data_IF_784838170075
#
_entry.id   IF_784838170075
#
_cell.length_a   1.000
_cell.length_b   1.000
_cell.length_c   1.000
_cell.angle_alpha   90.00
_cell.angle_beta   90.00
_cell.angle_gamma   90.00
#
_symmetry.space_group_name_H-M   'P 1'
#
loop_
_entity.id
_entity.type
_entity.pdbx_description
1 polymer ?
#
# COMPACT_ATOMS: atom_id res chain seq x y z
N UNK A 1 21.06 -16.76 0.90
CA UNK A 1 19.82 -17.36 0.29
C UNK A 1 18.90 -18.15 1.09
N UNK A 2 19.47 -19.28 1.04
CA UNK A 2 18.08 -20.33 1.97
C UNK A 2 17.22 -19.65 3.12
N UNK A 3 18.69 -19.22 4.27
CA UNK A 3 18.28 -18.98 5.71
C UNK A 3 17.41 -17.66 5.58
N UNK A 4 17.58 -16.53 4.65
CA UNK A 4 16.76 -15.64 4.15
C UNK A 4 15.50 -15.72 4.16
N UNK A 5 15.26 -16.55 2.75
CA UNK A 5 14.14 -17.42 2.54
C UNK A 5 13.50 -17.91 3.57
N UNK A 6 14.31 -18.71 4.42
CA UNK A 6 13.28 -19.47 5.56
C UNK A 6 12.84 -18.42 6.39
N UNK A 7 13.97 -17.26 7.11
CA UNK A 7 13.39 -16.21 8.21
C UNK A 7 12.06 -15.52 7.75
N UNK A 8 12.39 -15.26 6.23
CA UNK A 8 10.88 -14.56 5.77
C UNK A 8 9.86 -15.62 5.86
N UNK A 9 10.18 -16.60 5.60
CA UNK A 9 8.70 -17.41 5.29
C UNK A 9 8.70 -17.48 6.66
N UNK A 10 9.02 -18.16 8.00
CA UNK A 10 8.41 -18.37 9.11
C UNK A 10 8.13 -17.01 9.68
N UNK A 11 8.44 -15.94 9.52
CA UNK A 11 7.68 -14.42 9.50
C UNK A 11 6.25 -14.58 9.09
N UNK A 12 6.04 -14.93 7.86
CA UNK A 12 4.79 -14.57 7.23
C UNK A 12 3.91 -15.40 7.79
N UNK A 13 4.42 -16.98 8.13
CA UNK A 13 3.33 -17.90 9.13
C UNK A 13 3.09 -17.26 10.90
N UNK A 14 4.11 -16.73 11.05
CA UNK A 14 4.08 -15.79 12.53
C UNK A 14 2.97 -14.55 12.56
N UNK A 15 2.46 -14.17 11.21
CA UNK A 15 1.83 -13.29 10.84
C UNK A 15 0.45 -13.78 10.23
N UNK A 16 0.33 -14.52 10.44
CA UNK A 16 -1.02 -15.60 10.30
C UNK A 16 -2.30 -14.79 10.00
N UNK A 17 -2.60 -14.01 11.35
CA UNK A 17 -4.07 -13.72 11.45
C UNK A 17 -3.93 -12.21 10.65
N UNK A 18 -2.93 -11.39 10.63
CA UNK A 18 -3.10 -10.16 10.05
C UNK A 18 -3.62 -10.29 8.68
N UNK A 19 -4.91 -9.63 8.79
CA UNK A 19 -5.54 -9.29 7.38
C UNK A 19 -5.94 -7.54 7.38
N UNK A 20 -6.15 -7.03 6.64
CA UNK A 20 -6.51 -5.29 6.87
C UNK A 20 -7.92 -4.96 5.89
N UNK A 21 -8.17 -3.94 6.67
CA UNK A 21 -9.91 -3.89 6.07
C UNK A 21 -9.39 -3.26 4.14
N UNK A 22 -8.38 -2.72 4.21
CA UNK A 22 -8.08 -2.24 2.47
C UNK A 22 -8.08 -3.59 2.24
N UNK A 23 -7.54 -4.85 2.89
CA UNK A 23 -7.64 -5.92 2.15
C UNK A 23 -8.46 -6.50 1.94
N UNK A 24 -9.88 -6.52 2.51
CA UNK A 24 -11.56 -6.96 2.75
C UNK A 24 -11.79 -6.07 1.02
N UNK A 25 -11.62 -4.57 0.98
CA UNK A 25 -11.66 -4.52 0.00
C UNK A 25 -11.40 -4.66 -1.63
N UNK A 26 -10.33 -5.67 -1.66
CA UNK A 26 -9.95 -6.03 -2.72
C UNK A 26 -10.72 -7.17 -2.83
N UNK A 27 -10.99 -7.83 -1.83
CA UNK A 27 -11.75 -9.26 -2.08
C UNK A 27 -12.85 -8.71 -2.53
N UNK A 28 -13.59 -7.73 -2.29
CA UNK A 28 -14.69 -7.43 -2.57
C UNK A 28 -14.65 -6.98 -3.96
N UNK A 29 -13.76 -6.37 -4.89
CA UNK A 29 -13.71 -5.94 -5.47
C UNK A 29 -13.27 -7.20 -6.60
N UNK A 30 -12.40 -8.43 -6.28
CA UNK A 30 -11.90 -9.32 -7.01
C UNK A 30 -13.47 -10.27 -7.02
N UNK A 31 -14.31 -10.46 -5.57
CA UNK A 31 -15.26 -10.98 -5.82
C UNK A 31 -16.23 -10.56 -7.01
N UNK A 32 -16.49 -9.16 -6.66
CA UNK A 32 -17.93 -9.10 -8.05
C UNK A 32 -17.29 -9.04 -8.86
N UNK A 33 -15.85 -8.97 -9.72
CA UNK A 33 -15.65 -9.01 -11.16
C UNK A 33 -15.31 -10.61 -11.00
N UNK A 34 -15.61 -11.74 -10.47
CA UNK A 34 -15.77 -12.86 -10.98
C UNK A 34 -17.54 -13.06 -10.96
N UNK A 35 -18.16 -12.17 -10.11
CA UNK A 35 -19.88 -12.42 -10.23
C UNK A 35 -20.05 -11.72 -11.42
N UNK A 36 -19.50 -10.59 -12.22
CA UNK A 36 -19.92 -10.35 -13.31
C UNK A 36 -20.31 -9.10 -13.50
N UNK A 37 -20.13 -8.13 -11.96
CA UNK A 37 -20.54 -6.91 -11.93
C UNK A 37 -19.68 -5.97 -11.99
N UNK A 38 -18.19 -6.46 -12.76
CA UNK A 38 -17.25 -5.45 -13.06
C UNK A 38 -16.24 -5.19 -11.99
N UNK A 39 -15.09 -4.51 -11.92
CA UNK A 39 -14.15 -4.09 -11.05
C UNK A 39 -14.71 -2.79 -10.33
N UNK A 40 -15.47 -3.37 -9.42
CA UNK A 40 -16.61 -1.99 -8.74
C UNK A 40 -16.53 -2.43 -7.56
N UNK A 41 -16.73 -1.14 -6.12
CA UNK A 41 -17.13 -1.56 -4.95
C UNK A 41 -18.58 -2.19 -4.75
N UNK A 42 -19.29 -1.07 -5.14
CA UNK A 42 -21.06 -1.64 -5.08
C UNK A 42 -21.41 -1.59 -6.67
N UNK A 43 -22.05 -2.97 -7.01
CA UNK A 43 -22.06 -3.35 -7.92
C UNK A 43 -23.61 -2.01 -8.71
N UNK A 44 -23.07 -1.33 -9.98
CA UNK A 44 -23.99 -1.06 -10.64
C UNK A 44 -23.27 0.54 -10.56
N UNK A 45 -21.84 0.71 -9.72
CA UNK A 45 -21.89 1.94 -9.14
C UNK A 45 -20.62 1.94 -9.97
N UNK A 46 -19.92 2.41 -11.20
CA UNK A 46 -18.67 2.23 -12.18
C UNK A 46 -18.18 3.11 -11.36
N UNK A 47 -17.40 3.38 -10.45
CA UNK A 47 -16.28 3.74 -9.75
C UNK A 47 -14.56 3.50 -9.57
N UNK A 48 -13.60 4.02 -10.36
CA UNK A 48 -12.57 3.46 -10.18
C UNK A 48 -11.94 3.76 -8.62
N UNK A 49 -12.37 2.71 -7.59
CA UNK A 49 -11.60 2.99 -6.58
C UNK A 49 -10.80 2.33 -6.02
N UNK A 50 -10.33 0.59 -7.11
CA UNK A 50 -9.17 -0.02 -6.89
C UNK A 50 -7.97 1.05 -6.80
N UNK A 51 -7.39 1.03 -5.90
CA UNK A 51 -5.91 1.81 -6.05
C UNK A 51 -4.94 0.52 -7.25
N UNK A 52 -5.45 -0.70 -6.73
CA UNK A 52 -4.11 -1.81 -7.76
C UNK A 52 -5.06 -2.17 -8.59
N UNK A 53 -6.04 -2.24 -9.49
CA UNK A 53 -6.70 -2.91 -10.66
C UNK A 53 -5.76 -3.71 -10.93
N UNK A 54 -4.53 -4.51 -11.58
CA UNK A 54 -3.87 -5.08 -11.64
C UNK A 54 -3.56 -6.57 -10.26
N UNK A 55 -3.75 -5.74 -8.80
CA UNK A 55 -3.70 -6.83 -7.60
C UNK A 55 -5.38 -7.52 -7.51
N UNK A 56 -6.38 -6.22 -7.46
CA UNK A 56 -7.91 -6.92 -7.92
C UNK A 56 -8.42 -7.79 -8.83
N UNK A 57 -7.63 -8.14 -10.40
CA UNK A 57 -7.40 -8.59 -11.30
C UNK A 57 -6.76 -9.57 -11.19
N UNK A 58 -5.98 -10.34 -10.59
CA UNK A 58 -4.74 -11.39 -10.32
C UNK A 58 -5.74 -12.42 -8.82
N UNK A 59 -6.55 -11.25 -8.32
CA UNK A 59 -7.04 -12.11 -7.16
C UNK A 59 -8.48 -12.51 -7.87
N UNK A 60 -9.03 -11.76 -8.32
CA UNK A 60 -10.19 -12.43 -9.06
C UNK A 60 -9.93 -13.67 -9.79
N UNK A 61 -8.93 -13.85 -10.65
CA UNK A 61 -8.39 -14.77 -11.73
C UNK A 61 -7.98 -16.52 -10.16
N UNK A 62 -7.38 -15.73 -9.29
CA UNK A 62 -7.65 -17.08 -8.16
C UNK A 62 -8.96 -17.54 -7.64
N UNK A 63 -9.93 -16.96 -7.29
CA UNK A 63 -11.16 -17.09 -7.15
C UNK A 63 -11.18 -18.01 -8.43
N UNK A 64 -11.18 -17.62 -9.75
CA UNK A 64 -11.86 -18.41 -11.03
C UNK A 64 -11.60 -19.72 -11.08
N UNK A 65 -10.23 -19.86 -10.25
CA UNK A 65 -9.59 -21.10 -10.10
C UNK A 65 -9.84 -22.47 -8.92
N UNK A 66 -11.03 -21.47 -8.55
CA UNK A 66 -11.53 -21.93 -7.03
C UNK A 66 -10.78 -21.85 -5.82
N UNK A 67 -9.49 -20.69 -5.52
CA UNK A 67 -9.02 -20.60 -4.47
C UNK A 67 -9.93 -20.03 -3.54
N UNK A 68 -9.97 -19.59 -1.97
CA UNK A 68 -10.96 -19.13 -0.90
C UNK A 68 -9.72 -17.80 -1.42
N UNK A 69 -10.83 -16.97 -0.97
CA UNK A 69 -10.29 -15.24 -1.49
C UNK A 69 -9.23 -15.05 -0.57
N UNK A 70 -9.28 -14.98 1.14
CA UNK A 70 -8.23 -14.46 1.67
C UNK A 70 -7.13 -15.65 2.05
N UNK A 71 -6.93 -16.77 1.60
CA UNK A 71 -6.30 -17.65 1.46
C UNK A 71 -5.08 -17.25 0.22
N UNK A 72 -5.86 -17.41 -0.82
CA UNK A 72 -5.53 -16.69 -2.42
C UNK A 72 -4.60 -15.83 -2.32
N UNK A 73 -5.40 -14.58 -1.86
CA UNK A 73 -4.70 -13.56 -1.77
C UNK A 73 -2.93 -13.26 -0.68
N UNK A 74 -3.31 -14.21 0.64
CA UNK A 74 -1.92 -14.51 1.10
C UNK A 74 -0.91 -15.30 0.27
N UNK A 75 -1.38 -16.37 -0.23
CA UNK A 75 -0.43 -17.38 -0.95
C UNK A 75 0.07 -16.45 -2.34
N UNK A 76 -0.94 -15.72 -3.17
CA UNK A 76 -0.02 -14.97 -3.96
C UNK A 76 0.76 -13.63 -3.75
N UNK A 77 0.85 -12.76 -2.48
CA UNK A 77 1.52 -11.56 -1.69
C UNK A 77 2.43 -12.60 -1.69
N UNK A 78 2.60 -13.76 -0.79
CA UNK A 78 3.91 -14.93 -0.21
C UNK A 78 4.39 -15.04 -1.67
N UNK A 79 4.09 -15.36 -2.78
CA UNK A 79 4.53 -15.82 -4.07
C UNK A 79 5.50 -14.71 -4.77
N UNK A 80 4.96 -13.21 -4.67
CA UNK A 80 5.52 -12.60 -4.66
C UNK A 80 6.58 -12.17 -4.63
N UNK A 81 6.49 -12.04 -3.08
CA UNK A 81 7.21 -12.04 -2.01
C UNK A 81 8.80 -12.74 -2.08
N UNK A 82 8.47 -14.07 -2.28
CA UNK A 82 9.39 -14.57 -2.34
C UNK A 82 10.23 -14.80 -3.80
N UNK A 83 9.74 -14.23 -5.21
CA UNK A 83 10.18 -13.57 -5.89
C UNK A 83 10.96 -12.83 -5.95
N UNK A 84 10.20 -11.31 -5.00
CA UNK A 84 11.11 -10.10 -5.09
C UNK A 84 12.50 -10.33 -4.56
N UNK A 85 12.54 -11.73 -3.22
CA UNK A 85 13.74 -11.59 -2.42
C UNK A 85 14.96 -12.51 -3.76
N UNK A 86 14.23 -13.51 -4.52
CA UNK A 86 15.25 -14.52 -5.46
C UNK A 86 15.73 -13.11 -6.39
N UNK A 87 15.05 -12.20 -6.98
CA UNK A 87 15.70 -10.78 -7.71
C UNK A 87 16.43 -10.12 -7.13
N UNK A 88 15.86 -9.55 -5.83
CA UNK A 88 16.99 -9.48 -4.91
C UNK A 88 18.33 -9.55 -4.40
N UNK A 89 18.13 -10.97 -4.57
CA UNK A 89 19.86 -11.91 -4.33
C UNK A 89 20.92 -11.52 -5.75
N UNK A 90 19.78 -11.66 -6.97
CA UNK A 90 20.31 -11.83 -8.40
C UNK A 90 20.80 -10.53 -8.28
N UNK A 91 20.23 -9.60 -7.93
CA UNK A 91 20.33 -7.93 -8.78
C UNK A 91 21.70 -7.83 -7.02
N UNK A 92 21.85 -7.88 -6.40
CA UNK A 92 22.75 -7.77 -5.08
C UNK A 92 24.36 -9.11 -5.62
N UNK A 93 24.08 -10.06 -6.26
CA UNK A 93 24.75 -10.89 -6.32
C UNK A 93 25.97 -10.29 -7.45
N UNK A 94 25.01 -9.67 -8.44
CA UNK A 94 25.73 -8.77 -9.43
C UNK A 94 26.65 -7.63 -9.24
N UNK A 95 25.70 -6.96 -8.39
CA UNK A 95 26.26 -5.35 -8.03
C UNK A 95 27.59 -5.26 -6.95
N UNK A 96 27.70 -6.41 -6.26
CA UNK A 96 28.26 -6.55 -4.89
C UNK A 96 29.40 -7.73 -4.72
N UNK A 97 29.19 -8.37 -6.11
CA UNK A 97 30.14 -9.67 -6.18
C UNK A 97 30.02 -10.55 -4.74
N UNK A 98 30.81 -10.93 -4.58
CA UNK A 98 31.25 -12.88 -2.89
C UNK A 98 29.95 -12.87 -2.88
N UNK A 99 29.58 -13.66 -1.72
CA UNK A 99 28.50 -14.52 -0.90
C UNK A 99 28.23 -13.11 0.32
N UNK A 100 28.93 -12.51 0.88
CA UNK A 100 28.76 -11.91 1.97
C UNK A 100 27.78 -10.63 2.07
N UNK A 101 28.36 -9.93 1.33
CA UNK A 101 27.63 -8.33 1.01
C UNK A 101 25.91 -9.06 -0.11
N UNK A 102 25.81 -9.52 -0.70
CA UNK A 102 24.38 -10.29 -1.16
C UNK A 102 23.79 -10.92 -0.04
N UNK A 103 24.26 -11.71 0.46
CA UNK A 103 23.57 -12.37 1.80
C UNK A 103 22.88 -11.11 3.05
N UNK A 104 23.28 -10.35 3.53
CA UNK A 104 23.23 -9.29 4.00
C UNK A 104 22.26 -8.43 3.68
N UNK A 105 22.41 -8.04 2.01
CA UNK A 105 20.96 -7.09 1.17
C UNK A 105 20.29 -7.82 1.44
N UNK A 106 20.12 -9.03 1.45
CA UNK A 106 19.07 -10.26 1.07
C UNK A 106 18.29 -10.30 2.43
N UNK A 107 18.74 -10.17 3.69
CA UNK A 107 18.60 -10.61 5.10
C UNK A 107 17.93 -9.43 5.34
N UNK A 108 18.57 -8.06 5.38
CA UNK A 108 17.99 -6.76 5.38
C UNK A 108 16.41 -6.44 4.69
N UNK A 109 16.45 -7.32 3.41
CA UNK A 109 15.04 -6.81 2.64
C UNK A 109 14.31 -7.94 3.29
N UNK A 110 14.62 -9.24 3.48
CA UNK A 110 13.73 -10.65 4.07
C UNK A 110 13.16 -10.27 5.36
N UNK A 111 14.15 -9.65 6.27
CA UNK A 111 13.45 -8.92 7.85
C UNK A 111 12.97 -7.47 7.58
N UNK A 112 12.82 -6.94 7.12
CA UNK A 112 12.35 -5.42 6.86
C UNK A 112 10.96 -5.84 6.98
N UNK A 113 10.35 -5.08 8.21
CA UNK A 113 9.12 -5.24 8.85
C UNK A 113 7.93 -4.87 8.24
N UNK A 114 8.07 -4.03 7.44
CA UNK A 114 6.99 -3.12 6.36
C UNK A 114 6.75 -4.30 5.65
N UNK A 115 7.53 -4.60 5.11
CA UNK A 115 7.74 -5.62 4.07
C UNK A 115 6.99 -7.13 4.29
N UNK A 116 7.51 -7.13 5.04
CA UNK A 116 7.05 -8.60 5.77
C UNK A 116 5.41 -8.42 6.32
N UNK A 117 5.34 -7.61 6.73
CA UNK A 117 3.95 -7.14 7.15
C UNK A 117 2.96 -6.79 6.21
N UNK A 118 3.46 -5.98 5.19
CA UNK A 118 2.19 -6.10 4.05
C UNK A 118 2.08 -7.06 3.04
N UNK A 119 2.98 -7.99 3.02
CA UNK A 119 2.91 -9.41 2.30
C UNK A 119 2.25 -10.26 3.17
N UNK A 120 2.29 -10.49 4.56
CA UNK A 120 1.67 -11.25 5.24
C UNK A 120 -0.07 -10.83 5.09
N UNK A 121 -0.32 -9.56 4.93
CA UNK A 121 -1.97 -9.09 4.86
C UNK A 121 -2.87 -9.33 3.47
N UNK A 122 -1.78 -9.77 2.42
CA UNK A 122 -2.43 -10.33 1.24
C UNK A 122 -2.56 -9.54 0.72
N UNK A 123 -1.81 -8.16 0.68
CA UNK A 123 -1.97 -6.92 -0.54
C UNK A 123 -1.28 -6.63 -1.39
N UNK A 124 -0.99 -5.80 -2.77
CA UNK A 124 -0.03 -5.72 -3.36
C UNK A 124 1.32 -5.41 -3.42
N UNK A 125 1.44 -5.22 -2.07
CA UNK A 125 2.99 -4.44 -2.09
C UNK A 125 3.93 -5.30 -2.38
N UNK A 126 3.84 -6.64 -2.31
CA UNK A 126 4.89 -7.97 -2.80
C UNK A 126 4.94 -7.52 -4.02
N UNK A 127 4.28 -7.04 -5.00
CA UNK A 127 3.99 -7.38 -6.54
C UNK A 127 4.84 -5.65 -7.51
N UNK A 128 4.51 -4.89 -6.12
CA UNK A 128 5.29 -3.22 -6.23
C UNK A 128 6.56 -3.54 -6.81
N UNK A 129 7.11 -4.12 -5.28
CA UNK A 129 8.56 -4.33 -4.79
C UNK A 129 9.13 -5.46 -5.61
N UNK A 130 8.57 -6.13 -6.25
CA UNK A 130 8.83 -7.45 -7.10
C UNK A 130 9.05 -6.13 -8.54
N UNK A 131 7.97 -5.66 -9.27
CA UNK A 131 8.03 -4.80 -10.58
C UNK A 131 9.06 -3.77 -10.57
N UNK A 132 9.47 -2.87 -9.26
CA UNK A 132 10.55 -1.89 -8.68
C UNK A 132 12.27 -2.84 -9.22
N UNK A 133 12.38 -4.20 -8.26
CA UNK A 133 13.05 -4.94 -8.51
C UNK A 133 13.78 -5.33 -10.07
N UNK A 134 12.74 -5.88 -10.61
CA UNK A 134 12.71 -6.16 -12.06
C UNK A 134 13.88 -4.91 -13.07
N UNK A 135 13.16 -3.62 -12.57
CA UNK A 135 13.42 -2.22 -13.15
C UNK A 135 14.90 -2.15 -12.29
N UNK A 136 15.35 -1.94 -11.21
CA UNK A 136 16.10 -2.10 -10.79
C UNK A 136 17.46 -3.02 -11.45
N UNK A 137 16.91 -4.14 -11.78
CA UNK A 137 17.88 -5.77 -12.23
C UNK A 137 18.24 -5.41 -13.86
N UNK A 138 16.92 -5.10 -14.44
CA UNK A 138 17.21 -4.54 -15.92
C UNK A 138 17.90 -3.36 -16.18
N UNK A 139 18.04 -2.58 -15.59
CA UNK A 139 19.03 -1.08 -15.72
C UNK A 139 20.30 -1.61 -15.52
N UNK A 140 20.93 -2.46 -14.94
CA UNK A 140 22.14 -2.48 -14.87
C UNK A 140 22.70 -3.66 -16.26
N UNK A 141 21.90 -3.64 -17.38
CA UNK A 141 21.87 -4.58 -18.77
C UNK A 141 21.52 -3.42 -19.66
N UNK A 142 22.44 -2.19 -19.79
CA UNK A 142 21.76 -1.37 -20.82
C UNK A 142 22.76 -2.12 -22.08
N UNK A 143 23.13 -3.21 -22.43
CA UNK A 143 23.21 -3.46 -23.69
C UNK A 143 22.35 -5.13 -24.30
N UNK A 144 21.36 -5.43 -23.62
CA UNK A 144 20.95 -6.99 -23.77
C UNK A 144 19.20 -6.10 -23.87
N UNK A 145 18.61 -6.20 -25.42
CA UNK A 145 17.44 -6.15 -25.64
C UNK A 145 16.19 -6.44 -24.44
N UNK A 146 16.80 -7.67 -24.01
CA UNK A 146 15.27 -7.81 -23.21
C UNK A 146 15.83 -7.49 -22.11
N UNK A 147 16.43 -6.56 -21.86
CA UNK A 147 16.32 -5.86 -20.47
C UNK A 147 15.36 -4.65 -20.22
N UNK A 148 15.59 -3.98 -21.39
CA UNK A 148 15.07 -2.44 -21.86
C UNK A 148 13.65 -3.07 -21.84
N UNK A 149 13.23 -4.39 -22.56
CA UNK A 149 11.30 -4.57 -22.77
C UNK A 149 11.21 -5.01 -21.01
N UNK A 150 12.35 -5.59 -20.42
CA UNK A 150 11.82 -5.84 -18.78
C UNK A 150 11.72 -3.97 -17.75
N UNK A 151 12.11 -3.62 -17.91
CA UNK A 151 12.62 -2.00 -17.91
C UNK A 151 11.25 -1.54 -17.79
N UNK A 152 10.95 -0.99 -19.19
CA UNK A 152 9.47 -0.59 -19.90
C UNK A 152 8.29 -1.40 -19.42
N UNK A 153 8.17 -2.59 -19.11
CA UNK A 153 7.21 -3.12 -18.52
C UNK A 153 6.72 -3.14 -17.45
N UNK A 154 8.07 -3.76 -17.18
CA UNK A 154 7.90 -3.30 -15.10
C UNK A 154 7.57 -1.59 -14.35
N UNK A 155 7.85 -0.64 -15.24
CA UNK A 155 7.28 0.67 -15.29
C UNK A 155 6.59 1.07 -15.84
N UNK A 156 5.87 0.31 -16.59
CA UNK A 156 4.69 0.57 -17.07
C UNK A 156 3.59 -0.26 -16.26
N UNK A 157 3.43 -1.28 -16.03
CA UNK A 157 3.08 -2.27 -15.00
C UNK A 157 2.78 -1.48 -13.62
N UNK A 158 4.02 -1.07 -12.71
CA UNK A 158 4.20 -0.67 -11.73
C UNK A 158 2.89 0.61 -11.27
N UNK A 159 2.75 1.57 -12.14
CA UNK A 159 1.80 2.53 -12.01
C UNK A 159 0.18 1.72 -11.83
N UNK A 160 -0.01 0.64 -12.17
CA UNK A 160 -1.15 -0.36 -12.17
C UNK A 160 -1.34 -0.95 -11.14
N UNK A 161 -0.40 -0.77 -10.40
CA UNK A 161 -0.13 -1.40 -8.81
C UNK A 161 -0.37 -0.60 -7.29
N UNK A 162 0.67 0.67 -8.10
CA UNK A 162 1.14 2.07 -6.78
C UNK A 162 0.51 2.95 -8.35
N UNK A 163 -0.10 3.72 -8.09
CA UNK A 163 -0.26 5.20 -8.94
C UNK A 163 0.89 5.98 -9.08
N UNK A 164 1.16 6.62 -7.56
CA UNK A 164 2.14 7.60 -7.62
C UNK A 164 3.71 6.81 -8.38
N UNK A 165 4.01 5.56 -8.58
CA UNK A 165 5.40 5.12 -8.97
C UNK A 165 5.26 5.86 -10.75
N UNK A 166 3.93 6.16 -11.29
CA UNK A 166 4.30 7.08 -12.64
C UNK A 166 5.28 8.03 -12.35
N UNK A 167 5.34 8.70 -11.32
CA UNK A 167 6.50 9.70 -11.26
C UNK A 167 7.86 8.81 -11.74
N UNK A 168 7.89 8.26 -10.86
CA UNK A 168 9.59 7.07 -11.52
C UNK A 168 9.32 6.64 -12.52
N UNK A 169 8.31 6.29 -13.17
CA UNK A 169 8.65 6.17 -14.82
C UNK A 169 8.91 7.28 -15.83
N UNK A 170 8.23 8.61 -15.13
CA UNK A 170 8.67 9.59 -15.75
C UNK A 170 9.96 10.40 -15.49
N UNK A 171 10.84 9.82 -14.48
CA UNK A 171 12.11 10.27 -13.59
C UNK A 171 12.96 9.21 -15.13
N UNK A 172 12.76 7.62 -14.97
CA UNK A 172 13.53 7.12 -15.42
C UNK A 172 13.38 7.56 -17.24
N UNK A 173 11.80 7.70 -17.81
CA UNK A 173 11.94 8.32 -19.17
C UNK A 173 12.72 9.47 -19.86
N UNK A 174 12.39 10.40 -18.44
CA UNK A 174 13.44 11.33 -18.86
C UNK A 174 15.07 11.34 -19.16
N UNK A 175 15.85 10.13 -17.88
CA UNK A 175 17.06 9.60 -18.32
C UNK A 175 17.06 9.10 -19.07
N UNK A 176 16.50 8.24 -19.71
CA UNK A 176 16.49 7.51 -21.44
C UNK A 176 16.22 8.41 -22.54
N UNK A 177 15.36 9.52 -22.31
CA UNK A 177 15.64 10.80 -23.48
C UNK A 177 16.82 11.51 -23.42
N UNK A 178 17.10 11.84 -22.38
CA UNK A 178 18.44 12.32 -22.47
C UNK A 178 20.26 11.86 -22.30
N UNK A 179 19.76 9.99 -22.70
CA UNK A 179 20.72 9.27 -23.17
C UNK A 179 20.39 8.94 -24.72
N UNK A 180 21.56 9.37 -25.92
CA UNK A 180 21.11 8.99 -27.04
C UNK A 180 21.04 7.24 -27.61
N UNK A 181 21.80 6.88 -26.83
CA UNK A 181 21.54 5.09 -27.15
C UNK A 181 20.47 4.78 -26.62
N UNK A 182 19.98 5.10 -25.27
CA UNK A 182 18.68 4.45 -24.62
C UNK A 182 18.00 5.02 -25.27
N UNK A 183 17.73 6.31 -26.23
CA UNK A 183 16.23 6.70 -26.49
C UNK A 183 15.69 6.05 -27.80
N UNK A 184 16.46 5.38 -28.97
CA UNK A 184 16.20 4.69 -29.56
C UNK A 184 15.61 3.25 -28.98
N UNK A 185 15.88 2.50 -27.96
CA UNK A 185 15.32 1.74 -27.36
C UNK A 185 14.06 1.30 -27.60
N UNK A 186 13.18 1.00 -28.77
CA UNK A 186 11.57 0.85 -29.02
C UNK A 186 11.00 -0.39 -28.03
N UNK A 187 11.70 -0.92 -27.62
CA UNK A 187 11.01 -2.16 -26.42
C UNK A 187 11.00 -1.41 -24.87
N UNK A 188 11.49 -0.54 -24.68
CA UNK A 188 11.32 0.29 -23.32
C UNK A 188 10.33 1.07 -23.71
N UNK A 189 10.01 1.67 -24.42
CA UNK A 189 8.94 2.92 -24.72
C UNK A 189 7.27 1.71 -25.11
N UNK A 190 7.60 0.50 -26.04
CA UNK A 190 6.86 -0.17 -26.34
C UNK A 190 6.28 -0.64 -24.54
N UNK A 191 6.84 -1.52 -23.77
CA UNK A 191 6.70 -1.85 -22.37
C UNK A 191 6.29 -0.83 -21.35
N UNK A 192 6.88 0.74 -21.62
CA UNK A 192 6.22 1.67 -20.30
C UNK A 192 4.85 2.39 -20.80
N UNK A 193 4.59 2.15 -22.35
CA UNK A 193 3.36 2.84 -22.36
C UNK A 193 2.21 2.31 -22.30
N UNK A 194 2.43 0.70 -23.27
CA UNK A 194 1.39 -0.17 -23.53
C UNK A 194 0.68 -0.20 -22.28
N UNK A 195 0.97 -0.86 -21.23
CA UNK A 195 0.07 -0.56 -19.83
C UNK A 195 -0.92 0.04 -19.63
N UNK A 196 -0.33 1.67 -19.89
CA UNK A 196 -1.14 2.64 -19.09
C UNK A 196 -1.94 3.04 -20.11
N UNK A 197 -1.66 2.53 -21.36
CA UNK A 197 -2.37 2.63 -22.38
C UNK A 197 -3.57 1.80 -22.49
N UNK A 198 -3.36 0.67 -22.15
CA UNK A 198 -4.17 -0.83 -22.57
C UNK A 198 -5.63 -0.28 -21.39
N UNK A 199 -4.34 -0.02 -20.10
CA UNK A 199 -5.59 0.69 -18.70
C UNK A 199 -6.68 1.20 -19.19
N UNK A 200 -5.92 2.49 -19.81
CA UNK A 200 -6.53 4.16 -20.31
C UNK A 200 -7.76 3.59 -20.84
N UNK A 201 -7.25 3.09 -22.06
CA UNK A 201 -8.68 2.65 -22.83
C UNK A 201 -9.47 1.82 -22.33
N UNK A 202 -9.16 0.81 -21.20
CA UNK A 202 -10.68 0.31 -20.61
C UNK A 202 -11.46 1.72 -19.46
N UNK A 203 -10.19 2.08 -18.59
CA UNK A 203 -10.89 2.69 -17.88
C UNK A 203 -11.59 3.88 -17.95
N UNK A 204 -10.92 4.95 -18.81
CA UNK A 204 -12.04 5.60 -19.34
C UNK A 204 -13.48 5.62 -19.72
N UNK A 205 -13.33 4.69 -20.80
CA UNK A 205 -14.77 4.76 -21.11
C UNK A 205 -15.98 3.93 -19.71
N UNK A 206 -15.09 3.03 -19.12
CA UNK A 206 -15.75 2.37 -18.21
C UNK A 206 -15.97 3.02 -16.67
N UNK A 207 -15.03 3.77 -16.26
CA UNK A 207 -15.13 4.36 -15.22
C UNK A 207 -15.18 5.76 -15.33
N UNK A 208 -14.85 6.74 -16.54
CA UNK A 208 -14.95 8.42 -16.80
C UNK A 208 -13.58 8.58 -16.12
N UNK A 209 -12.63 8.02 -15.38
CA UNK A 209 -11.49 8.48 -15.48
C UNK A 209 -9.83 6.99 -15.25
N UNK A 210 -9.05 7.21 -15.50
CA UNK A 210 -7.73 6.28 -15.50
C UNK A 210 -7.42 6.58 -14.25
N UNK A 211 -7.23 7.67 -13.53
CA UNK A 211 -6.40 7.26 -11.88
C UNK A 211 -7.64 6.87 -11.33
N UNK A 212 -7.42 6.33 -10.18
CA UNK A 212 -8.45 6.62 -9.42
C UNK A 212 -9.29 7.18 -8.30
N UNK A 213 -9.99 7.36 -7.91
CA UNK A 213 -10.45 8.24 -6.97
C UNK A 213 -10.14 8.04 -5.37
N UNK A 214 -9.43 7.26 -4.97
CA UNK A 214 -9.18 6.87 -3.63
C UNK A 214 -7.74 8.04 -3.37
N UNK A 215 -7.14 7.97 -4.71
CA UNK A 215 -5.49 9.23 -4.34
C UNK A 215 -6.36 10.80 -4.35
N UNK A 216 -7.21 11.02 -4.50
CA UNK A 216 -8.13 12.12 -4.46
C UNK A 216 -8.73 12.47 -2.68
N UNK A 217 -9.03 10.77 -2.23
CA UNK A 217 -9.39 11.23 -0.60
C UNK A 217 -8.31 10.93 0.47
N UNK A 218 -7.05 10.77 -0.10
CA UNK A 218 -6.03 10.37 0.82
C UNK A 218 -4.97 11.07 0.25
N UNK A 219 -5.39 12.26 0.35
CA UNK A 219 -4.39 13.90 0.20
C UNK A 219 -5.29 15.46 0.16
N UNK A 220 -4.45 16.07 0.94
CA UNK A 220 -5.16 17.12 0.98
C UNK A 220 -4.43 18.21 -0.01
N UNK A 221 -5.38 19.53 -0.25
CA UNK A 221 -4.72 20.81 -1.08
C UNK A 221 -3.14 21.09 -0.58
N UNK A 222 -2.25 21.20 -0.97
CA UNK A 222 -0.59 21.75 -0.58
C UNK A 222 -1.23 22.31 0.26
N UNK A 223 -0.78 21.25 1.76
CA UNK A 223 -0.58 21.60 3.54
C UNK A 223 0.52 21.93 3.71
N UNK A 224 1.17 23.40 3.38
CA UNK A 224 2.00 23.83 4.08
C UNK A 224 2.10 24.53 5.35
N UNK A 225 2.08 23.56 6.42
CA UNK A 225 1.57 24.23 7.45
C UNK A 225 2.79 23.04 8.31
N UNK A 226 3.31 24.09 9.06
CA UNK A 226 5.14 23.48 9.17
C UNK A 226 5.50 22.57 10.38
N UNK A 227 4.26 22.37 11.20
CA UNK A 227 3.86 21.52 12.63
C UNK A 227 3.51 20.26 11.52
N UNK A 228 2.51 20.13 10.78
CA UNK A 228 1.94 19.09 9.94
C UNK A 228 3.07 18.07 9.30
N UNK A 229 3.82 19.69 8.41
CA UNK A 229 5.12 18.60 7.90
C UNK A 229 6.04 18.07 8.32
N UNK A 230 6.13 18.98 10.07
CA UNK A 230 7.39 18.07 10.66
C UNK A 230 6.61 17.40 11.65
N UNK A 231 5.59 16.92 11.73
CA UNK A 231 4.85 16.11 11.85
C UNK A 231 4.64 14.49 11.01
N UNK A 232 4.76 14.73 9.56
CA UNK A 232 4.88 13.89 8.89
C UNK A 232 6.38 13.44 8.30
N UNK A 233 7.15 14.55 8.47
CA UNK A 233 8.62 13.80 8.52
C UNK A 233 9.07 13.06 9.57
N UNK A 234 8.27 13.36 10.85
CA UNK A 234 9.07 12.69 11.88
C UNK A 234 8.15 10.93 11.90
N UNK A 235 6.97 10.70 11.01
CA UNK A 235 6.17 9.71 11.03
C UNK A 235 7.32 8.74 9.73
N UNK A 236 7.99 9.60 8.81
CA UNK A 236 8.67 9.00 7.40
C UNK A 236 9.81 8.71 8.43
N UNK A 237 10.40 9.11 9.17
CA UNK A 237 12.21 9.35 9.77
C UNK A 237 12.17 7.83 10.69
N UNK A 238 10.52 7.40 11.02
CA UNK A 238 10.41 6.56 12.42
C UNK A 238 10.41 5.12 11.35
N UNK A 239 9.38 5.10 9.91
CA UNK A 239 9.58 4.29 9.53
C UNK A 239 10.34 3.31 9.05
N UNK A 240 11.39 4.48 8.50
CA UNK A 240 12.83 4.59 7.81
C UNK A 240 14.12 3.55 9.05
N UNK A 241 13.66 4.47 10.54
CA UNK A 241 14.52 4.01 11.13
C UNK A 241 14.20 2.68 11.79
N UNK A 242 13.56 2.10 11.97
CA UNK A 242 12.87 0.88 12.12
C UNK A 242 13.45 -0.09 11.12
N UNK A 243 13.33 0.26 9.50
CA UNK A 243 12.94 -0.59 8.73
C UNK A 243 14.64 -1.05 8.28
N UNK A 244 15.59 0.30 8.13
CA UNK A 244 16.64 0.21 7.20
C UNK A 244 17.39 1.63 7.80
N UNK A 245 17.48 2.00 9.59
CA UNK A 245 18.26 2.90 9.54
C UNK A 245 19.98 3.32 9.09
N UNK A 246 20.76 2.30 9.02
CA UNK A 246 22.33 2.26 8.80
C UNK A 246 22.07 2.18 6.97
N UNK A 247 21.52 1.79 5.89
CA UNK A 247 21.74 2.25 4.40
C UNK A 247 20.76 3.51 4.40
N UNK A 248 19.60 3.97 4.65
CA UNK A 248 19.43 5.64 4.94
C UNK A 248 20.03 6.23 5.51
N UNK A 249 20.82 6.28 6.48
CA UNK A 249 21.93 7.43 6.92
C UNK A 249 22.63 7.20 5.99
N UNK A 250 23.23 6.29 5.35
CA UNK A 250 24.69 6.27 4.72
C UNK A 250 24.33 6.87 3.32
N UNK A 251 22.97 6.45 3.04
CA UNK A 251 22.44 7.15 1.62
C UNK A 251 22.36 8.95 2.06
N UNK A 252 21.90 8.89 2.63
CA UNK A 252 22.05 10.56 3.20
C UNK A 252 22.71 10.99 3.45
N UNK A 253 24.25 10.51 3.85
CA UNK A 253 25.46 11.09 4.48
C UNK A 253 26.34 11.40 3.12
N UNK A 254 26.02 10.39 1.75
CA UNK A 254 26.48 10.15 0.85
C UNK A 254 26.02 11.18 0.02
N UNK A 255 24.88 11.79 0.06
CA UNK A 255 23.85 12.84 -0.66
C UNK A 255 24.15 14.31 -0.33
N UNK A 256 24.77 14.46 0.72
CA UNK A 256 25.22 15.30 1.73
C UNK A 256 26.73 15.73 1.57
N UNK A 257 27.84 14.97 0.99
CA UNK A 257 29.36 14.66 1.22
C UNK A 257 29.28 15.04 -0.49
N UNK A 258 29.13 14.16 -1.20
CA UNK A 258 28.89 14.32 -2.60
C UNK A 258 27.42 14.62 -3.86
N UNK A 259 26.47 15.15 -3.75
CA UNK A 259 25.43 15.21 -4.44
C UNK A 259 25.90 15.24 -6.26
N UNK A 260 26.80 15.53 -6.30
CA UNK A 260 27.20 15.80 -7.87
C UNK A 260 27.29 14.05 -8.00
N UNK A 261 28.62 13.22 -7.41
CA UNK A 261 28.76 12.21 -7.66
C UNK A 261 27.43 11.28 -7.67
N UNK A 262 25.92 11.34 -6.75
CA UNK A 262 24.91 10.74 -6.83
C UNK A 262 24.24 10.81 -7.89
N UNK A 263 24.25 12.09 -8.83
CA UNK A 263 23.55 12.74 -9.54
C UNK A 263 23.85 13.15 -11.42
N UNK A 264 25.27 13.27 -11.13
CA UNK A 264 26.14 13.48 -12.46
C UNK A 264 27.18 12.76 -12.67
N UNK A 265 27.55 11.99 -12.08
CA UNK A 265 28.59 10.69 -12.27
C UNK A 265 27.89 9.82 -13.65
N UNK A 266 28.18 10.11 -14.68
CA UNK A 266 27.56 9.34 -16.02
C UNK A 266 28.34 8.57 -16.64
N UNK A 267 29.12 7.99 -15.59
CA UNK A 267 30.75 6.56 -16.25
C UNK A 267 29.97 5.41 -15.38
N UNK A 268 29.22 4.35 -15.93
CA UNK A 268 29.27 3.09 -16.54
C UNK A 268 27.60 2.56 -16.67
N UNK A 269 27.79 1.34 -15.73
CA UNK A 269 26.79 0.54 -15.15
C UNK A 269 25.67 1.28 -14.10
N UNK A 270 25.34 2.18 -14.15
CA UNK A 270 24.17 2.56 -13.50
C UNK A 270 23.74 3.95 -13.55
N UNK A 271 23.80 4.41 -14.97
CA UNK A 271 23.40 5.49 -15.49
C UNK A 271 21.75 5.79 -15.32
N UNK A 272 20.69 5.17 -14.59
CA UNK A 272 19.28 5.33 -14.04
C UNK A 272 20.04 5.26 -12.63
N UNK A 273 20.99 5.93 -11.99
CA UNK A 273 20.87 6.23 -10.29
C UNK A 273 20.52 7.52 -10.21
N UNK A 274 20.34 8.49 -11.30
CA UNK A 274 19.84 9.74 -11.05
C UNK A 274 18.51 9.48 -10.53
N UNK A 275 17.63 9.18 -11.71
CA UNK A 275 16.30 8.81 -11.21
C UNK A 275 16.07 8.16 -9.73
N UNK A 276 16.64 7.31 -9.93
CA UNK A 276 16.72 6.71 -8.22
C UNK A 276 16.73 7.42 -7.12
N UNK A 277 17.66 7.93 -6.86
CA UNK A 277 18.02 9.22 -6.17
C UNK A 277 17.20 10.17 -6.10
N UNK A 278 16.43 10.57 -7.57
CA UNK A 278 15.67 11.35 -7.16
C UNK A 278 13.96 11.11 -6.61
N UNK A 279 14.18 9.81 -6.82
CA UNK A 279 12.62 9.12 -6.54
C UNK A 279 12.95 9.06 -5.03
N UNK A 280 13.96 8.15 -4.33
CA UNK A 280 14.15 8.18 -3.28
C UNK A 280 13.87 9.15 -2.28
N UNK A 281 14.28 10.66 -2.84
CA UNK A 281 13.91 11.94 -2.11
C UNK A 281 12.42 12.69 -2.00
N UNK A 282 12.16 12.31 -3.53
CA UNK A 282 10.44 13.01 -4.14
C UNK A 282 9.52 12.49 -3.77
N UNK A 283 9.42 11.23 -3.73
CA UNK A 283 7.95 10.82 -3.31
C UNK A 283 7.84 11.15 -1.52
N UNK A 284 8.85 10.68 -0.89
CA UNK A 284 8.82 11.10 0.64
C UNK A 284 8.37 12.82 1.14
N UNK A 285 8.84 13.75 0.04
CA UNK A 285 8.90 14.50 0.54
C UNK A 285 7.43 15.17 -0.81
N UNK A 286 6.97 14.82 -1.71
CA UNK A 286 6.09 14.85 -2.32
C UNK A 286 4.71 14.37 -0.84
N UNK A 287 5.28 13.35 -0.11
CA UNK A 287 4.18 12.84 0.60
C UNK A 287 4.27 14.13 2.48
N UNK A 288 4.80 14.58 2.58
CA UNK A 288 5.07 16.02 3.89
C UNK A 288 4.15 17.03 3.03
N UNK A 289 4.59 17.27 1.81
CA UNK A 289 4.18 18.68 1.25
C UNK A 289 2.87 18.57 0.95
N UNK A 290 2.22 17.28 0.72
CA UNK A 290 0.30 16.88 0.68
C UNK A 290 0.19 16.89 1.43
N UNK A 291 0.97 16.38 2.49
CA UNK A 291 -0.01 16.03 4.02
C UNK A 291 -0.70 14.64 4.01
N UNK A 292 -0.12 13.93 3.38
CA UNK A 292 -0.64 12.23 2.84
C UNK A 292 -0.36 12.21 4.39
N UNK A 293 -1.94 11.00 4.84
CA UNK A 293 -1.47 10.26 6.10
C UNK A 293 -0.55 8.83 5.54
N UNK A 294 0.47 8.87 5.83
CA UNK A 294 1.10 8.08 5.44
C UNK A 294 1.83 6.64 6.05
N UNK A 295 1.12 5.69 5.78
CA UNK A 295 1.63 4.19 6.26
C UNK A 295 2.49 3.50 5.63
N UNK A 296 3.12 2.36 6.72
CA UNK A 296 4.72 2.42 5.85
C UNK A 296 4.84 1.82 4.50
N UNK A 297 3.30 1.25 4.62
CA UNK A 297 3.31 0.30 2.83
C UNK A 297 3.87 1.31 1.80
N UNK A 298 3.33 2.89 1.83
CA UNK A 298 3.78 3.64 0.55
C UNK A 298 4.98 3.85 0.67
N UNK A 299 5.91 3.78 1.36
CA UNK A 299 7.32 3.35 1.31
C UNK A 299 7.85 2.50 0.79
N UNK A 300 7.28 1.10 0.66
CA UNK A 300 8.04 -0.22 0.03
C UNK A 300 8.39 0.15 -0.88
N UNK A 301 7.87 1.24 -2.16
CA UNK A 301 8.35 1.28 -3.40
C UNK A 301 9.59 2.60 -3.39
N UNK A 302 10.00 3.25 -2.64
CA UNK A 302 11.47 3.52 -2.54
C UNK A 302 12.37 2.78 -1.36
N UNK A 303 12.27 1.98 -0.85
CA UNK A 303 13.07 0.83 0.13
C UNK A 303 14.01 0.15 -0.59
N UNK A 304 13.93 -0.42 -1.41
CA UNK A 304 14.68 -1.44 -2.30
C UNK A 304 15.85 -0.56 -3.19
N UNK A 305 15.26 1.31 -3.36
CA UNK A 305 16.40 1.60 -3.31
C UNK A 305 17.20 2.10 -2.74
N UNK A 306 16.61 2.81 -1.66
CA UNK A 306 17.41 3.10 -0.66
C UNK A 306 18.40 1.97 -0.43
N UNK A 307 18.02 0.69 -0.62
CA UNK A 307 18.71 -0.21 0.20
C UNK A 307 20.47 -0.44 -0.43
N UNK A 308 20.03 0.00 -1.94
CA UNK A 308 20.52 -0.10 -3.00
C UNK A 308 21.70 1.11 -2.62
N UNK A 309 21.66 2.37 -2.80
CA UNK A 309 22.06 3.14 -2.45
C UNK A 309 23.00 3.35 -1.14
N UNK A 310 22.06 3.50 -0.12
CA UNK A 310 22.44 3.03 1.03
C UNK A 310 24.03 1.85 1.16
N UNK A 311 23.76 0.78 0.61
CA UNK A 311 24.76 -0.14 0.88
C UNK A 311 26.14 0.48 -0.23
N UNK A 312 25.16 0.89 -1.01
CA UNK A 312 26.88 1.17 -2.12
C UNK A 312 27.67 2.12 -1.20
N UNK A 313 27.12 3.15 -0.57
CA UNK A 313 27.77 4.17 0.22
C UNK A 313 28.34 3.41 1.32
N UNK A 314 27.72 2.21 2.00
CA UNK A 314 28.50 1.69 3.36
C UNK A 314 29.83 1.03 2.62
N UNK A 315 29.79 0.55 1.50
CA UNK A 315 30.50 -0.18 0.32
C UNK A 315 32.13 0.46 0.85
N UNK A 316 31.98 1.87 0.73
CA UNK A 316 33.17 2.83 0.79
C UNK A 316 33.56 3.26 1.84
N UNK A 317 33.11 2.56 3.11
CA UNK A 317 33.58 2.56 4.29
C UNK A 317 35.00 1.88 4.60
N UNK A 318 36.19 1.87 5.25
CA UNK A 318 37.16 1.52 5.21
C UNK A 318 36.98 -0.04 6.25
N UNK A 319 36.22 0.56 7.13
CA UNK A 319 36.17 -0.53 7.89
C UNK A 319 34.92 -1.84 7.50
N UNK A 320 35.00 -2.73 6.71
CA UNK A 320 34.17 -3.67 6.16
C UNK A 320 33.52 -4.72 7.11
N UNK A 321 34.51 -4.92 8.12
CA UNK A 321 33.89 -5.66 9.03
C UNK A 321 33.15 -5.28 10.11
N UNK A 322 33.77 -4.22 10.75
CA UNK A 322 32.64 -3.07 11.55
C UNK A 322 31.32 -2.88 10.73
N UNK A 323 31.33 -2.59 9.07
CA UNK A 323 30.10 -2.42 8.60
C UNK A 323 29.09 -3.49 8.97
N UNK A 324 29.45 -4.58 8.37
CA UNK A 324 28.83 -5.78 8.40
C UNK A 324 28.42 -6.32 10.08
N UNK A 325 29.05 -6.33 10.80
CA UNK A 325 28.83 -6.47 12.35
C UNK A 325 27.41 -5.48 12.42
N UNK A 326 27.63 -3.97 12.12
CA UNK A 326 26.66 -3.08 12.43
C UNK A 326 25.21 -3.88 11.62
N UNK A 327 25.20 -3.93 10.55
CA UNK A 327 24.33 -4.46 9.77
C UNK A 327 23.50 -5.86 10.07
N UNK A 328 24.07 -6.52 10.38
CA UNK A 328 24.06 -7.49 11.43
C UNK A 328 23.21 -7.46 12.58
N UNK A 329 23.74 -6.25 13.14
CA UNK A 329 23.04 -6.08 14.90
C UNK A 329 21.78 -5.36 14.20
N UNK A 330 21.42 -4.79 13.41
CA UNK A 330 20.35 -3.99 13.01
C UNK A 330 19.31 -5.32 12.31
N UNK A 331 19.74 -6.28 11.65
CA UNK A 331 19.03 -7.17 11.61
C UNK A 331 18.28 -7.95 12.64
N UNK A 332 19.26 -8.16 13.74
CA UNK A 332 18.74 -9.04 14.59
C UNK A 332 18.02 -7.96 15.36
N UNK A 333 18.54 -6.65 15.78
CA UNK A 333 17.01 -5.38 16.12
C UNK A 333 15.93 -5.46 15.78
N UNK A 334 15.75 -5.39 14.62
CA UNK A 334 14.74 -5.50 13.97
C UNK A 334 13.93 -6.72 13.77
N UNK A 335 14.64 -7.70 13.60
CA UNK A 335 13.92 -9.04 14.15
C UNK A 335 13.26 -8.89 15.57
N UNK A 336 14.14 -8.68 16.57
CA UNK A 336 13.40 -8.59 17.92
C UNK A 336 12.09 -7.55 17.96
N UNK A 337 12.60 -6.78 17.74
CA UNK A 337 11.31 -5.39 16.96
C UNK A 337 10.09 -5.67 16.23
N UNK A 338 10.35 -6.14 15.42
CA UNK A 338 9.07 -7.00 14.44
C UNK A 338 8.20 -8.71 15.75
N UNK A 339 9.08 -9.49 15.99
CA UNK A 339 8.21 -10.19 17.24
C UNK A 339 7.77 -10.04 18.35
N UNK A 340 8.45 -9.05 18.81
CA UNK A 340 8.17 -8.25 20.08
C UNK A 340 6.88 -6.92 19.75
N UNK A 341 6.81 -6.50 19.14
CA UNK A 341 5.80 -5.43 18.94
C UNK A 341 4.89 -5.42 17.47
N UNK A 342 5.72 -5.83 16.15
CA UNK A 342 5.25 -5.58 14.53
C UNK A 342 4.05 -6.29 14.86
N UNK A 343 4.35 -7.67 15.33
CA UNK A 343 3.87 -9.01 14.82
C UNK A 343 2.80 -9.44 15.55
N UNK A 344 2.87 -9.27 17.01
CA UNK A 344 1.92 -9.18 17.68
C UNK A 344 0.39 -8.00 17.69
N UNK A 345 0.76 -6.75 17.43
CA UNK A 345 0.06 -5.75 17.17
C UNK A 345 -0.73 -6.07 15.76
N UNK A 346 -0.14 -6.28 14.76
CA UNK A 346 -0.77 -6.69 13.62
C UNK A 346 -1.54 -7.70 13.45
N UNK A 347 -1.20 -9.20 14.29
CA UNK A 347 -2.51 -10.07 13.98
C UNK A 347 -3.69 -9.88 15.58
N UNK A 348 -3.25 -8.99 16.53
CA UNK A 348 -4.43 -8.35 17.33
C UNK A 348 -5.49 -7.81 16.26
N UNK A 349 -4.84 -6.93 15.60
CA UNK A 349 -5.36 -5.84 14.62
C UNK A 349 -6.54 -6.89 13.72
N UNK A 350 -5.96 -7.97 12.89
CA UNK A 350 -6.20 -8.47 12.02
C UNK A 350 -7.62 -9.90 12.70
N UNK A 351 -6.91 -10.33 13.97
CA UNK A 351 -8.51 -11.20 14.79
C UNK A 351 -9.42 -10.05 15.38
N UNK A 352 -8.88 -9.01 15.37
CA UNK A 352 -10.35 -7.74 15.88
C UNK A 352 -11.57 -7.38 14.73
N UNK A 353 -10.41 -7.43 13.63
CA UNK A 353 -11.36 -7.25 12.29
C UNK A 353 -12.28 -8.15 12.47
N UNK A 354 -12.29 -9.00 12.88
CA UNK A 354 -13.63 -10.39 12.41
C UNK A 354 -14.62 -9.81 13.21
N UNK A 355 -14.77 -9.20 14.14
CA UNK A 355 -15.88 -8.13 14.54
C UNK A 355 -16.57 -7.27 13.69
N UNK A 356 -15.80 -6.93 12.79
CA UNK A 356 -16.85 -6.18 11.10
C UNK A 356 -17.11 -7.18 10.56
N UNK A 357 -16.79 -8.21 10.05
CA UNK A 357 -16.90 -9.74 9.54
C UNK A 357 -17.86 -10.05 9.95
N UNK A 358 -18.22 -10.40 11.32
CA UNK A 358 -19.69 -10.43 12.16
C UNK A 358 -20.67 -9.86 11.96
N UNK A 359 -20.94 -8.64 12.19
CA UNK A 359 -21.46 -7.43 11.84
C UNK A 359 -22.10 -7.46 10.33
N UNK A 360 -20.83 -7.82 9.64
CA UNK A 360 -21.14 -7.80 8.14
C UNK A 360 -22.02 -9.57 7.65
N UNK A 361 -21.95 -10.29 8.12
CA UNK A 361 -22.62 -11.54 8.46
C UNK A 361 -24.21 -11.50 8.92
N UNK A 362 -24.08 -10.93 10.01
CA UNK A 362 -25.69 -10.00 10.39
C UNK A 362 -26.49 -9.51 9.64
N UNK A 363 -25.41 -8.30 9.17
CA UNK A 363 -26.31 -7.62 7.65
C UNK A 363 -27.10 -8.53 6.86
N UNK A 364 -25.86 -9.19 6.04
CA UNK A 364 -25.82 -10.48 5.58
C UNK A 364 -27.84 -11.35 5.67
N UNK A 365 -28.23 -11.30 7.03
CA UNK A 365 -28.90 -12.77 7.82
C UNK A 365 -29.67 -11.90 7.80
N UNK A 366 -29.70 -10.67 8.02
CA UNK A 366 -30.78 -9.78 9.17
C UNK A 366 -31.53 -9.01 8.00
N UNK A 367 -31.03 -8.13 7.20
CA UNK A 367 -31.29 -7.16 6.37
C UNK A 367 -31.67 -7.11 5.06
N UNK A 368 -32.55 -6.50 4.03
CA UNK A 368 -33.11 -6.58 2.77
C UNK A 368 -31.46 -6.42 1.64
N UNK A 369 -31.92 -7.59 0.30
CA UNK A 369 -31.01 -7.29 -0.56
C UNK A 369 -30.43 -6.09 -0.88
N UNK A 370 -31.03 -4.92 -1.00
CA UNK A 370 -30.48 -3.59 -1.44
C UNK A 370 -30.43 -2.65 0.05
N UNK A 371 -30.50 -3.22 1.04
CA UNK A 371 -30.55 -2.49 1.88
C UNK A 371 -29.07 -1.63 1.82
N UNK A 372 -28.64 -0.05 2.16
CA UNK A 372 -27.56 0.38 2.33
C UNK A 372 -27.19 0.53 3.35
N UNK A 373 -26.13 0.71 3.83
CA UNK A 373 -25.06 0.10 5.16
C UNK A 373 -23.86 1.91 5.04
N UNK A 374 -24.10 3.08 6.03
CA UNK A 374 -23.34 3.82 6.40
C UNK A 374 -22.00 3.16 6.87
N UNK A 375 -20.83 3.40 6.35
CA UNK A 375 -19.70 3.23 7.31
C UNK A 375 -18.33 3.96 6.81
N UNK A 376 -17.77 3.74 7.87
CA UNK A 376 -16.18 4.26 7.49
C UNK A 376 -15.56 3.31 7.15
N UNK A 377 -15.39 2.35 7.51
CA UNK A 377 -14.40 1.00 7.84
C UNK A 377 -15.49 0.17 6.54
N UNK A 378 -15.30 0.03 5.13
CA UNK A 378 -15.97 -0.46 4.14
C UNK A 378 -15.65 -1.78 3.93
N UNK A 379 -14.37 -2.07 4.12
CA UNK A 379 -13.63 -3.16 3.51
C UNK A 379 -14.35 -4.86 4.00
N UNK A 380 -13.88 -4.95 5.55
CA UNK A 380 -14.88 -6.10 5.91
C UNK A 380 -16.53 -6.29 6.08
N UNK A 381 -17.11 -5.27 6.31
CA UNK A 381 -18.41 -5.39 6.38
C UNK A 381 -19.32 -5.04 5.35
N UNK A 382 -18.58 -4.35 4.29
CA UNK A 382 -19.10 -4.59 2.72
C UNK A 382 -18.91 -5.86 2.03
N UNK A 383 -17.60 -6.59 2.06
CA UNK A 383 -17.81 -7.97 1.87
C UNK A 383 -18.22 -9.28 2.23
N UNK A 384 -18.49 -9.03 3.62
CA UNK A 384 -18.96 -9.84 4.15
C UNK A 384 -20.34 -9.86 4.09
N UNK A 385 -21.10 -8.45 4.16
CA UNK A 385 -22.94 -8.28 4.17
C UNK A 385 -23.43 -8.42 2.78
N UNK A 386 -22.21 -8.33 1.72
CA UNK A 386 -22.53 -7.81 0.12
C UNK A 386 -23.64 -7.01 -0.05
N UNK A 387 -23.78 -5.63 1.18
CA UNK A 387 -24.61 -5.04 0.79
C UNK A 387 -23.87 -3.22 -0.24
N UNK A 388 -25.04 -2.48 -0.35
CA UNK A 388 -24.24 -1.28 -0.93
C UNK A 388 -24.28 -0.91 0.25
N UNK A 389 -22.90 -0.07 0.40
CA UNK A 389 -22.16 1.10 0.98
C UNK A 389 -22.16 2.12 0.87
N UNK A 390 -22.53 3.19 1.48
CA UNK A 390 -22.61 4.46 1.46
C UNK A 390 -21.48 4.90 2.60
N UNK A 391 -20.03 5.46 2.34
CA UNK A 391 -19.05 5.20 1.90
C UNK A 391 -18.32 6.27 2.72
N UNK A 392 -18.36 6.64 4.21
CA UNK A 392 -18.24 8.33 4.68
C UNK A 392 -16.55 8.32 4.55
N UNK A 393 -16.00 7.56 4.53
CA UNK A 393 -14.52 7.89 4.12
C UNK A 393 -13.94 7.89 2.92
N UNK A 394 -15.24 8.09 2.20
CA UNK A 394 -14.89 8.79 0.56
C UNK A 394 -13.71 8.25 -0.32
N UNK A 395 -13.89 6.75 0.06
CA UNK A 395 -12.58 5.95 -0.81
C UNK A 395 -14.09 6.04 -2.28
N UNK A 396 -14.89 5.29 -2.41
CA UNK A 396 -16.11 5.00 -2.98
C UNK A 396 -17.15 5.44 -3.38
N UNK A 397 -17.43 6.98 -2.56
CA UNK A 397 -18.45 7.46 -2.63
C UNK A 397 -18.02 9.08 -3.35
N UNK A 398 -18.66 9.24 -4.15
CA UNK A 398 -18.11 10.52 -4.47
C UNK A 398 -19.04 11.65 -4.49
N UNK A 399 -18.33 13.04 -4.11
CA UNK A 399 -18.81 14.23 -3.58
C UNK A 399 -18.29 13.68 -2.08
N UNK A 400 -18.35 13.64 -1.24
CA UNK A 400 -18.14 13.30 0.29
C UNK A 400 -17.09 13.98 0.62
N UNK A 401 -16.03 13.95 0.11
CA UNK A 401 -14.51 13.93 0.34
C UNK A 401 -14.70 16.08 -0.04
N UNK A 402 -15.29 16.34 -0.81
CA UNK A 402 -15.48 17.69 -0.58
C UNK A 402 -15.80 18.45 0.94
N UNK A 403 -17.29 17.42 1.37
CA UNK A 403 -17.63 17.72 2.68
C UNK A 403 -16.47 17.88 3.69
N UNK A 404 -15.81 16.14 3.59
CA UNK A 404 -14.83 16.05 4.38
C UNK A 404 -13.20 17.16 4.59
N UNK A 405 -13.47 17.82 3.36
CA UNK A 405 -12.15 18.77 3.25
C UNK A 405 -13.07 20.61 4.35
N UNK A 406 -14.04 20.26 4.16
CA UNK A 406 -14.91 21.33 4.79
C UNK A 406 -15.14 21.05 6.17
N UNK A 407 -15.22 19.95 6.71
CA UNK A 407 -15.94 19.76 8.35
C UNK A 407 -15.30 18.48 8.62
N UNK A 408 -15.16 18.43 9.71
CA UNK A 408 -14.19 16.97 10.78
C UNK A 408 -15.49 16.04 10.48
N UNK A 409 -14.79 14.84 10.46
CA UNK A 409 -15.86 13.47 10.18
C UNK A 409 -16.70 13.19 11.46
N UNK A 410 -16.30 13.46 12.40
CA UNK A 410 -17.33 13.82 13.68
C UNK A 410 -18.54 14.45 13.65
N UNK A 411 -18.40 15.22 13.41
CA UNK A 411 -19.44 16.29 12.86
C UNK A 411 -20.20 15.86 11.96
N UNK A 412 -19.68 15.58 10.63
CA UNK A 412 -20.30 14.69 9.53
C UNK A 412 -21.17 14.11 10.12
N UNK A 413 -20.81 13.04 10.97
CA UNK A 413 -21.84 11.90 11.24
C UNK A 413 -22.58 12.54 12.30
N UNK A 414 -22.31 13.22 13.36
CA UNK A 414 -23.34 13.91 14.51
C UNK A 414 -24.47 14.53 13.83
N UNK A 415 -24.53 15.63 13.13
CA UNK A 415 -25.33 16.16 12.19
C UNK A 415 -26.08 15.44 11.15
N UNK A 416 -25.37 14.37 10.64
CA UNK A 416 -25.98 13.54 9.93
C UNK A 416 -25.46 14.04 8.15
N UNK A 417 -24.70 14.56 8.25
CA UNK A 417 -24.63 15.33 6.74
C UNK A 417 -23.85 14.45 5.96
N UNK A 418 -23.67 13.26 6.00
CA UNK A 418 -24.02 11.86 5.18
C UNK A 418 -25.26 11.60 4.20
N UNK A 419 -26.24 12.00 5.03
CA UNK A 419 -27.50 12.12 4.60
C UNK A 419 -28.44 12.61 3.26
N UNK A 420 -27.22 13.76 3.00
CA UNK A 420 -27.61 14.27 1.34
C UNK A 420 -26.70 13.30 0.12
N UNK A 421 -25.60 12.03 0.50
CA UNK A 421 -25.53 11.48 -0.24
C UNK A 421 -26.59 9.60 -0.46
N UNK A 422 -27.51 9.65 0.82
CA UNK A 422 -27.88 8.44 0.43
C UNK A 422 -28.84 8.57 1.88
N UNK A 423 -29.41 7.33 1.46
CA UNK A 423 -30.88 7.20 2.99
C UNK A 423 -30.27 5.63 3.54
N UNK A 424 -29.67 5.54 4.20
CA UNK A 424 -28.95 4.24 4.48
C UNK A 424 -30.21 3.52 5.60
N UNK A 425 -30.57 2.42 5.93
CA UNK A 425 -31.12 2.04 7.15
C UNK A 425 -30.59 1.42 7.62
N UNK A 426 -28.77 1.65 7.65
CA UNK A 426 -27.94 0.85 8.51
C UNK A 426 -26.63 1.84 8.69
N UNK A 427 -26.14 2.38 10.03
CA UNK A 427 -25.07 2.37 10.12
C UNK A 427 -24.12 1.92 10.89
N UNK A 428 -22.65 1.61 10.36
CA UNK A 428 -21.94 0.85 11.24
C UNK A 428 -20.92 2.41 11.59
N UNK A 429 -20.86 2.26 13.07
CA UNK A 429 -20.20 4.06 13.91
C UNK A 429 -18.97 3.13 14.24
N UNK A 430 -17.87 4.18 14.58
CA UNK A 430 -16.37 3.80 15.50
C UNK A 430 -16.45 4.64 16.50
N UNK A 431 -16.65 4.00 17.69
CA UNK A 431 -16.35 5.10 19.00
C UNK A 431 -15.91 4.69 19.68
N UNK A 432 -14.88 5.36 20.69
CA UNK A 432 -14.23 4.69 21.91
C UNK A 432 -15.14 4.18 22.92
N UNK A 433 -16.31 5.42 22.84
CA UNK A 433 -17.15 5.38 24.12
C UNK A 433 -18.03 3.95 24.03
N UNK A 434 -18.37 3.50 23.01
CA UNK A 434 -19.28 2.93 22.46
C UNK A 434 -20.64 3.49 21.49
N UNK A 435 -22.13 3.16 21.97
CA UNK A 435 -23.18 3.13 21.47
C UNK A 435 -23.43 4.41 21.67
N UNK A 436 -22.73 5.60 21.29
CA UNK A 436 -22.75 7.17 21.54
C UNK A 436 -24.16 7.85 20.70
N UNK A 437 -24.38 7.13 19.85
CA UNK A 437 -25.84 7.63 19.26
C UNK A 437 -27.34 6.95 19.26
N UNK A 438 -27.10 6.23 20.54
CA UNK A 438 -28.11 5.68 20.80
C UNK A 438 -29.64 6.51 21.25
N UNK A 439 -30.46 6.56 20.53
CA UNK A 439 -31.69 7.41 20.65
C UNK A 439 -31.23 9.11 19.83
N UNK A 440 -30.10 8.74 19.83
CA UNK A 440 -29.46 10.00 18.97
C UNK A 440 -30.68 10.07 17.45
N UNK A 441 -30.74 11.47 17.15
CA UNK A 441 -31.67 11.97 15.92
C UNK A 441 -30.80 11.90 14.99
N UNK A 442 -30.55 11.68 13.79
CA UNK A 442 -29.79 12.21 12.46
C UNK A 442 -30.89 12.47 11.59
N UNK A 443 -31.03 13.34 11.02
CA UNK A 443 -31.81 14.86 10.37
C UNK A 443 -33.22 13.81 10.65
N UNK A 444 -33.83 12.66 9.53
CA UNK A 444 -35.34 12.28 9.79
C UNK A 444 -35.43 10.50 10.67
N UNK A 445 -33.87 10.15 10.81
CA UNK A 445 -33.95 8.99 11.48
C UNK A 445 -33.27 9.18 13.21
N UNK A 446 -33.46 8.18 13.84
CA UNK A 446 -33.37 7.87 14.87
C UNK A 446 -32.54 6.92 14.95
N UNK A 447 -31.67 6.59 15.82
CA UNK A 447 -30.24 6.05 15.70
C UNK A 447 -30.87 4.61 16.84
N UNK A 448 -30.80 3.49 16.70
CA UNK A 448 -31.51 2.48 17.79
C UNK A 448 -30.02 1.44 17.81
N UNK A 449 -29.37 0.90 18.81
CA UNK A 449 -28.06 0.10 18.79
C UNK A 449 -28.72 -1.05 18.43
N UNK A 450 -27.95 -2.17 17.62
CA UNK A 450 -28.59 -3.48 17.24
C UNK A 450 -27.32 -4.11 18.05
N UNK A 451 -25.81 -4.20 17.78
CA UNK A 451 -24.91 -5.13 18.24
C UNK A 451 -23.87 -4.09 18.45
N UNK A 452 -22.42 -4.80 19.21
CA UNK A 452 -21.36 -4.15 19.15
C UNK A 452 -20.39 -4.78 19.23
N UNK A 453 -19.03 -4.60 18.51
CA UNK A 453 -17.85 -5.48 18.63
C UNK A 453 -16.36 -4.47 18.88
N UNK A 454 -15.92 -4.82 19.51
CA UNK A 454 -14.61 -4.14 20.19
C UNK A 454 -13.84 -4.56 18.78
N UNK A 455 -12.92 -3.74 18.38
CA UNK A 455 -11.57 -3.93 17.80
C UNK A 455 -10.49 -3.09 18.83
N UNK A 456 -9.86 -4.02 19.63
CA UNK A 456 -8.77 -3.83 21.12
C UNK A 456 -7.63 -3.17 20.43
N UNK A 457 -7.08 -2.88 19.28
CA UNK A 457 -6.02 -2.81 18.45
C UNK A 457 -6.46 -1.97 17.12
N UNK A 458 -6.31 -0.80 17.01
CA UNK A 458 -6.51 -0.01 15.78
C UNK A 458 -5.06 0.26 15.17
N UNK A 459 -3.76 -0.54 15.37
CA UNK A 459 -2.54 -0.68 15.17
C UNK A 459 -1.65 0.12 15.72
N UNK A 460 -0.18 -0.03 15.21
CA UNK A 460 0.83 0.34 15.85
C UNK A 460 0.41 2.16 16.11
N UNK A 461 -0.09 2.86 15.97
CA UNK A 461 0.07 4.15 16.64
C UNK A 461 -0.87 4.43 16.79
N UNK A 462 -2.54 3.63 17.13
CA UNK A 462 -3.27 3.77 17.77
C UNK A 462 -4.22 2.32 18.55
N UNK A 463 -3.09 2.21 19.41
CA UNK A 463 -3.19 0.82 20.61
C UNK A 463 -4.79 0.97 21.50
N UNK A 464 -5.07 1.56 21.05
CA UNK A 464 -6.45 2.00 21.92
C UNK A 464 -7.72 0.87 21.47
N UNK A 465 -8.35 0.59 22.22
CA UNK A 465 -9.68 0.09 21.97
C UNK A 465 -10.46 0.79 21.60
N UNK A 466 -11.49 0.57 20.16
CA UNK A 466 -12.52 1.14 19.49
C UNK A 466 -13.66 0.37 19.83
N UNK A 467 -15.26 0.70 19.86
CA UNK A 467 -16.38 -0.49 19.80
C UNK A 467 -16.41 0.10 18.09
N UNK A 468 -17.09 -0.71 17.51
CA UNK A 468 -17.99 -0.66 16.14
C UNK A 468 -19.21 -1.35 16.71
N UNK A 469 -20.22 -0.24 16.33
CA UNK A 469 -21.42 -0.16 16.89
C UNK A 469 -22.52 -0.03 15.44
N UNK A 470 -23.43 -1.50 15.06
CA UNK A 470 -23.98 -1.40 14.27
C UNK A 470 -25.53 -0.44 14.98
N UNK A 471 -26.00 0.37 14.06
CA UNK A 471 -27.14 1.34 14.54
C UNK A 471 -28.15 1.11 13.47
N UNK A 472 -29.33 0.36 13.59
CA UNK A 472 -30.59 0.85 12.67
C UNK A 472 -31.15 2.46 12.55
N UNK A 473 -31.33 2.67 11.66
CA UNK A 473 -32.12 4.31 11.48
C UNK A 473 -33.04 3.87 11.08
N UNK A 474 -34.42 4.10 11.75
CA UNK A 474 -35.46 4.40 12.05
C UNK A 474 -36.06 5.78 11.39
N UNK A 475 -36.98 5.65 10.51
CA UNK A 475 -37.61 7.22 10.01
C UNK A 475 -38.59 7.25 11.10
N UNK A 476 -38.43 9.06 11.42
CA UNK A 476 -39.42 9.65 12.11
C UNK A 476 -40.98 10.20 11.49
N UNK A 477 -40.73 9.85 10.47
CA UNK A 477 -42.14 9.86 9.79
C UNK A 477 -43.15 8.59 9.22
N UNK A 478 -43.11 7.98 9.99
CA UNK A 478 -43.50 6.21 9.78
C UNK A 478 -44.58 6.19 11.25
#
# INVERSE_FOLDING_TARGET
>A
MLLAGLIFALQLLAYADYFTDDSWIYARFATNLVAGDGLVFNPGERIHAATSPIWASLVAALILLGSPVVAGMKILAAAFGVAALLLAWRLARRRYGGAAWPGLFLMLLATEPWFVRWTASGMETPVAVFLLLVAMEAGLRDDESVAWSRLGWSLGLLPLVRPETLLLGGLVAGVVLLTPVARARRAFWIGLITPVAVWALFALPYYGAVLPATLQAKSTPLGLVPERMLFNFYVLARIFAVALALPTLAFLAGLLRSPRHLLLERAGQDWLRPAFVLWSVGLPLVYVLRDVQVVSRYLEVVLPVILVLGVDELLRWPRARVVRLALCAQVAAVLAFSFVRVMPSANDFGRSLAGLVEIGDWLRDNSDATAEVAAYDIGAVGYASGRHILDLGGLVQPGINDLRNEVDDARILSDGLFLQFGQPEWLVDRDPEGAVLDGVRLGQFRCEPVMSRTVQNLGLTRPQAVVYTLYRLNSLDN
#
